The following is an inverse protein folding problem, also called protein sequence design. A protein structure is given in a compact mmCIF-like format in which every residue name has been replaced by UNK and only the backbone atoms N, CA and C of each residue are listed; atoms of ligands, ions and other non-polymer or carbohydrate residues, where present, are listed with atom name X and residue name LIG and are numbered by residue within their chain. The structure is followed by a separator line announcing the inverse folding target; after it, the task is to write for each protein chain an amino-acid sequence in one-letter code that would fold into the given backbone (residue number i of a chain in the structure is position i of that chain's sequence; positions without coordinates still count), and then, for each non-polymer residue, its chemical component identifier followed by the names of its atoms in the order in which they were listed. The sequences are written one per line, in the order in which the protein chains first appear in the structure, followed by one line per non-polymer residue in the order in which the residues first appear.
data_IF_724306859631
#
_entry.id   IF_724306859631
#
_cell.length_a   1.000
_cell.length_b   1.000
_cell.length_c   1.000
_cell.angle_alpha   90.00
_cell.angle_beta   90.00
_cell.angle_gamma   90.00
#
_symmetry.space_group_name_H-M   'P 1'
#
loop_
_entity.id
_entity.type
_entity.pdbx_description
1 polymer ?
#
# COMPACT_ATOMS: atom_id res chain seq x y z
N UNK A 1 -21.30 -1.26 5.25
CA UNK A 1 -20.78 -1.81 4.04
C UNK A 1 -19.84 -2.82 4.40
N UNK A 2 -18.71 -2.90 5.11
CA UNK A 2 -17.66 -3.59 5.28
C UNK A 2 -18.04 -5.07 5.77
N UNK A 3 -19.39 -5.47 6.36
CA UNK A 3 -20.07 -6.64 6.85
C UNK A 3 -20.31 -7.44 5.55
N UNK A 4 -20.67 -6.70 4.27
CA UNK A 4 -21.46 -7.65 3.64
C UNK A 4 -19.99 -7.37 2.27
N UNK A 5 -19.08 -6.68 2.43
CA UNK A 5 -17.68 -6.78 1.52
C UNK A 5 -17.11 -8.05 1.99
N UNK A 6 -16.92 -8.15 3.14
CA UNK A 6 -15.93 -8.93 3.62
C UNK A 6 -15.74 -10.55 3.26
N UNK A 7 -17.44 -11.18 3.19
CA UNK A 7 -17.00 -12.47 2.56
C UNK A 7 -16.46 -12.82 1.18
N UNK A 8 -16.88 -11.89 0.30
CA UNK A 8 -16.57 -11.29 -1.03
C UNK A 8 -15.06 -11.71 -1.08
N UNK A 9 -14.08 -10.50 -0.38
CA UNK A 9 -12.74 -10.53 -0.47
C UNK A 9 -12.37 -11.41 0.17
N UNK A 10 -12.72 -12.69 1.37
CA UNK A 10 -12.43 -13.52 1.93
C UNK A 10 -12.50 -14.80 0.78
N UNK A 11 -13.28 -14.41 -0.02
CA UNK A 11 -13.65 -15.63 -1.42
C UNK A 11 -12.56 -15.40 -2.33
N UNK A 12 -12.25 -14.02 -2.31
CA UNK A 12 -10.91 -13.73 -3.93
C UNK A 12 -9.45 -14.02 -2.62
N UNK A 13 -9.69 -14.32 -1.73
CA UNK A 13 -7.98 -14.31 -1.12
C UNK A 13 -8.05 -15.61 -1.30
N UNK A 14 -9.21 -16.56 -1.02
CA UNK A 14 -9.13 -18.20 -0.90
C UNK A 14 -8.72 -18.42 -2.60
N UNK A 15 -9.21 -17.93 -3.69
CA UNK A 15 -9.53 -17.90 -4.98
C UNK A 15 -7.79 -18.06 -5.43
N UNK A 16 -7.10 -16.27 -5.00
CA UNK A 16 -5.84 -16.19 -5.07
C UNK A 16 -4.78 -17.02 -4.57
N UNK A 17 -4.99 -17.62 -3.13
CA UNK A 17 -4.19 -18.81 -2.43
C UNK A 17 -4.40 -19.90 -2.70
N UNK A 18 -5.79 -20.63 -3.28
CA UNK A 18 -5.65 -21.69 -4.43
C UNK A 18 -4.74 -21.54 -6.20
N UNK A 19 -4.82 -20.46 -6.55
CA UNK A 19 -4.02 -19.88 -7.65
C UNK A 19 -2.34 -19.55 -7.53
N UNK A 20 -2.06 -19.46 -6.10
CA UNK A 20 -0.52 -19.54 -5.81
C UNK A 20 -0.11 -20.44 -5.67
N UNK A 21 -0.83 -21.55 -5.34
CA UNK A 21 -0.39 -22.78 -4.89
C UNK A 21 0.10 -22.83 -3.21
N UNK A 22 -0.55 -22.12 -2.57
CA UNK A 22 -0.41 -22.05 -1.37
C UNK A 22 0.31 -20.74 -0.79
N UNK A 23 0.65 -20.19 -1.67
CA UNK A 23 1.56 -18.57 -1.29
C UNK A 23 0.80 -17.62 -0.85
N UNK A 24 0.62 -17.32 0.77
CA UNK A 24 0.27 -16.28 1.24
C UNK A 24 0.53 -15.05 0.77
N UNK A 25 0.49 -14.52 -0.81
CA UNK A 25 0.47 -13.11 -1.48
C UNK A 25 -0.85 -12.43 -1.98
N UNK A 26 -0.55 -11.27 -2.34
CA UNK A 26 -1.34 -10.16 -2.40
C UNK A 26 -2.59 -10.09 -1.98
N UNK A 27 -2.61 -10.46 -0.27
CA UNK A 27 -3.56 -9.94 0.37
C UNK A 27 -3.70 -8.46 0.70
N UNK A 28 -2.97 -7.85 0.78
CA UNK A 28 -3.16 -6.26 0.98
C UNK A 28 -3.60 -5.58 -0.23
N UNK A 29 -2.83 -5.88 -1.66
CA UNK A 29 -3.25 -5.58 -2.82
C UNK A 29 -5.10 -5.90 -2.91
N UNK A 30 -5.38 -7.15 -2.69
CA UNK A 30 -6.81 -8.36 -3.13
C UNK A 30 -7.54 -6.91 -1.72
N UNK A 31 -7.47 -6.84 -0.16
CA UNK A 31 -7.97 -5.60 0.54
C UNK A 31 -7.99 -4.26 -0.26
N UNK A 32 -7.27 -3.83 -0.68
CA UNK A 32 -7.05 -2.34 -1.33
C UNK A 32 -8.22 -2.76 -2.81
N UNK A 33 -7.77 -3.41 -3.45
CA UNK A 33 -8.81 -3.40 -4.75
C UNK A 33 -10.48 -3.32 -4.34
N UNK A 34 -10.44 -4.35 -3.33
CA UNK A 34 -11.64 -4.78 -3.03
C UNK A 34 -12.62 -3.60 -2.89
N UNK A 35 -12.34 -3.01 -1.87
CA UNK A 35 -12.43 -1.58 -1.19
C UNK A 35 -12.56 -0.37 -2.50
N UNK A 36 -11.89 -0.07 -3.13
CA UNK A 36 -11.77 0.86 -4.14
C UNK A 36 -13.28 0.32 -5.16
N UNK A 37 -12.71 -0.81 -5.84
CA UNK A 37 -14.04 -1.68 -6.43
C UNK A 37 -15.21 -1.35 -5.81
N UNK A 38 -15.65 -1.34 -4.96
CA UNK A 38 -17.19 -1.32 -3.28
C UNK A 38 -17.17 0.07 -3.73
N UNK A 39 -16.07 1.13 -3.55
CA UNK A 39 -16.30 2.52 -3.42
C UNK A 39 -16.91 3.14 -5.51
N UNK A 40 -16.25 2.32 -6.35
CA UNK A 40 -16.86 3.08 -7.75
C UNK A 40 -17.48 2.17 -7.27
N UNK A 41 -18.34 1.31 -6.94
CA UNK A 41 -19.58 0.79 -7.41
C UNK A 41 -20.67 1.68 -6.66
N UNK A 42 -20.52 1.98 -5.45
CA UNK A 42 -20.90 3.21 -5.00
C UNK A 42 -21.40 4.81 -5.83
N UNK A 43 -19.90 5.04 -5.69
CA UNK A 43 -20.61 6.10 -6.83
C UNK A 43 -21.09 6.23 -8.09
N UNK A 44 -20.80 5.51 -8.45
CA UNK A 44 -21.92 4.78 -9.74
C UNK A 44 -23.79 4.84 -9.37
N UNK A 45 -23.84 4.04 -8.44
CA UNK A 45 -25.02 4.22 -7.64
C UNK A 45 -25.82 5.07 -7.60
N UNK A 46 -25.17 6.40 -7.03
CA UNK A 46 -25.15 7.61 -6.70
C UNK A 46 -25.25 8.74 -7.89
N UNK A 47 -24.62 8.09 -9.36
CA UNK A 47 -24.96 8.85 -10.50
C UNK A 47 -23.51 10.31 -10.07
N UNK A 48 -22.41 9.73 -9.19
CA UNK A 48 -21.46 10.76 -8.99
C UNK A 48 -20.09 10.20 -10.06
N UNK A 49 -19.07 10.86 -10.35
CA UNK A 49 -18.12 10.71 -10.89
C UNK A 49 -16.79 9.90 -10.65
N UNK A 50 -16.28 8.58 -10.81
CA UNK A 50 -15.75 8.08 -10.50
C UNK A 50 -14.07 9.22 -11.08
N UNK A 51 -13.76 9.48 -9.34
CA UNK A 51 -12.28 10.51 -9.59
C UNK A 51 -11.58 9.97 -8.27
N UNK A 52 -10.19 9.82 -8.29
CA UNK A 52 -9.60 9.34 -7.39
C UNK A 52 -9.50 10.16 -5.90
N UNK A 53 -9.74 11.43 -5.35
CA UNK A 53 -10.63 11.89 -4.41
C UNK A 53 -11.73 11.01 -4.03
N UNK A 54 -12.56 11.22 -4.68
CA UNK A 54 -13.88 10.79 -4.58
C UNK A 54 -13.64 9.14 -4.28
N UNK A 55 -12.74 8.51 -4.58
CA UNK A 55 -12.63 6.70 -4.44
C UNK A 55 -11.94 7.11 -3.16
N UNK A 56 -11.15 7.73 -2.75
CA UNK A 56 -10.23 7.58 -1.70
C UNK A 56 -11.05 8.21 -1.09
N UNK A 57 -11.70 8.80 -0.37
CA UNK A 57 -13.14 9.50 0.88
C UNK A 57 -13.87 8.75 0.77
N UNK A 58 -14.56 8.00 0.06
CA UNK A 58 -15.37 6.84 -0.15
C UNK A 58 -14.92 5.34 0.47
N UNK A 59 -13.63 5.32 0.43
CA UNK A 59 -12.64 3.88 1.05
C UNK A 59 -12.98 4.57 2.41
N UNK A 60 -12.18 5.91 2.93
CA UNK A 60 -12.08 6.22 4.08
C UNK A 60 -13.10 5.88 4.89
N UNK A 61 -14.95 6.36 4.30
CA UNK A 61 -16.09 6.29 4.74
C UNK A 61 -16.18 4.84 5.26
N UNK A 62 -16.20 4.00 4.26
CA UNK A 62 -16.53 2.85 4.36
C UNK A 62 -15.74 2.10 5.89
N UNK A 63 -14.67 2.48 5.50
CA UNK A 63 -13.57 1.75 6.57
C UNK A 63 -13.28 2.79 8.20
N UNK A 64 -14.20 4.19 8.38
CA UNK A 64 -14.07 5.18 8.99
C UNK A 64 -14.23 3.80 10.88
N UNK A 65 -13.58 4.14 11.90
CA UNK A 65 -13.10 3.27 12.85
C UNK A 65 -12.94 2.30 12.96
N UNK A 66 -12.20 1.47 11.47
CA UNK A 66 -11.82 0.32 11.04
C UNK A 66 -10.87 -0.24 12.29
N UNK A 67 -9.79 0.79 12.47
CA UNK A 67 -8.16 0.24 13.44
C UNK A 67 -8.75 0.68 14.22
N UNK A 68 -9.44 1.22 15.08
CA UNK A 68 -10.06 1.39 16.98
C UNK A 68 -10.77 -0.23 16.66
N UNK A 69 -11.58 -1.04 15.73
CA UNK A 69 -12.35 -1.50 16.31
C UNK A 69 -11.84 -2.92 15.95
N UNK A 70 -10.73 -3.01 15.05
CA UNK A 70 -10.30 -4.21 14.52
C UNK A 70 -9.15 -4.54 15.18
N UNK A 71 -8.30 -3.27 15.62
CA UNK A 71 -6.50 -3.61 16.08
C UNK A 71 -6.30 -3.54 17.34
N UNK A 72 -7.51 -2.79 18.11
CA UNK A 72 -7.43 -2.42 19.73
C UNK A 72 -8.16 -3.55 20.33
N UNK A 73 -8.53 -4.52 20.05
CA UNK A 73 -9.59 -5.24 21.16
C UNK A 73 -8.67 -6.56 20.88
N UNK A 74 -7.80 -6.78 22.07
CA UNK A 74 -7.11 -8.29 22.10
C UNK A 74 -8.18 -9.27 22.75
N UNK A 75 -9.53 -9.55 21.66
CA UNK A 75 -10.35 -10.04 22.11
C UNK A 75 -10.74 -11.94 21.68
N UNK A 76 -9.77 -11.79 21.15
CA UNK A 76 -9.79 -13.59 20.85
C UNK A 76 -8.12 -14.18 21.19
N UNK A 77 -8.67 -15.55 21.22
CA UNK A 77 -7.26 -16.57 22.16
C UNK A 77 -6.44 -16.18 21.44
N UNK A 78 -6.06 -15.65 19.91
CA UNK A 78 -4.83 -15.80 19.64
C UNK A 78 -5.14 -14.11 18.61
N UNK A 79 -3.74 -12.80 18.70
CA UNK A 79 -3.72 -12.19 18.09
C UNK A 79 -3.09 -12.55 16.25
N UNK A 80 -4.11 -11.56 15.53
CA UNK A 80 -3.21 -11.81 14.28
C UNK A 80 -2.19 -10.74 14.25
N UNK A 81 -1.18 -11.06 13.14
CA UNK A 81 -0.04 -10.37 13.46
C UNK A 81 -0.51 -8.74 13.20
N UNK A 82 -1.68 -8.24 12.17
CA UNK A 82 -1.68 -6.88 12.36
C UNK A 82 -2.11 -6.20 13.72
N UNK A 83 -2.89 -6.94 14.59
CA UNK A 83 -3.35 -6.87 15.97
C UNK A 83 -2.02 -6.56 16.66
N UNK A 84 -1.12 -7.78 16.76
CA UNK A 84 -0.21 -7.47 17.06
C UNK A 84 1.23 -6.82 17.02
N UNK A 85 1.39 -6.37 15.67
CA UNK A 85 2.17 -4.62 15.73
C UNK A 85 1.57 -3.60 15.77
N UNK A 86 0.01 -3.56 15.78
CA UNK A 86 -0.57 -2.79 15.98
C UNK A 86 -0.34 -2.08 17.92
N UNK A 87 -0.80 -3.08 18.29
CA UNK A 87 -0.51 -3.14 20.17
C UNK A 87 0.72 -3.34 20.25
N UNK A 88 1.59 -3.39 19.80
CA UNK A 88 3.51 -3.29 20.15
C UNK A 88 4.14 -2.13 19.83
N UNK A 89 3.85 -1.73 18.50
CA UNK A 89 4.29 -0.58 17.78
C UNK A 89 3.47 0.02 16.74
N UNK A 90 2.29 0.23 17.45
CA UNK A 90 1.14 1.31 16.85
C UNK A 90 1.05 1.77 14.98
N UNK A 91 1.51 0.55 14.57
CA UNK A 91 1.38 0.45 13.36
C UNK A 91 0.07 -0.14 12.82
N UNK A 92 -0.72 0.72 12.11
CA UNK A 92 -1.94 0.45 11.38
C UNK A 92 -2.13 -0.46 10.84
N UNK A 93 -0.87 -0.33 9.69
CA UNK A 93 -0.47 -1.05 8.62
C UNK A 93 -2.14 -0.67 7.40
N UNK A 94 -2.37 -1.66 6.53
CA UNK A 94 -3.42 -1.89 5.72
C UNK A 94 -4.69 -1.49 6.03
N UNK A 95 -4.98 -1.80 6.83
CA UNK A 95 -6.39 -1.10 7.84
C UNK A 95 -6.15 0.77 8.13
N UNK A 96 -4.80 1.36 8.35
CA UNK A 96 -4.77 2.43 8.65
C UNK A 96 -4.95 2.99 7.14
N UNK A 97 -4.22 2.79 6.32
CA UNK A 97 -4.50 3.31 5.00
C UNK A 97 -5.98 3.05 4.22
N UNK A 98 -6.17 2.41 4.33
CA UNK A 98 -8.07 2.31 4.11
C UNK A 98 -8.91 3.23 4.82
N UNK A 99 -8.51 3.13 6.34
CA UNK A 99 -9.56 4.20 6.82
C UNK A 99 -8.93 6.26 6.83
N UNK A 100 -7.42 5.45 6.32
CA UNK A 100 -7.33 7.76 5.97
C UNK A 100 -7.55 7.74 4.26
N UNK A 101 -8.09 6.80 4.04
CA UNK A 101 -8.24 6.88 2.21
C UNK A 101 -6.79 6.38 1.72
N UNK A 102 -5.80 6.29 2.18
CA UNK A 102 -4.74 5.74 1.28
C UNK A 102 -3.72 7.09 1.20
N UNK A 103 -3.53 7.57 2.49
CA UNK A 103 -2.95 9.25 2.64
C UNK A 103 -2.07 9.00 2.11
N UNK A 104 -1.02 7.70 2.72
CA UNK A 104 0.32 7.72 2.10
C UNK A 104 0.07 7.49 0.44
N UNK A 105 0.15 6.77 -0.23
CA UNK A 105 -0.22 6.72 -1.74
C UNK A 105 -0.56 8.37 -2.27
N UNK A 106 -1.61 9.01 -1.66
CA UNK A 106 -2.00 10.51 -2.09
C UNK A 106 -1.00 11.39 -1.61
N UNK A 107 0.16 11.20 -0.82
CA UNK A 107 0.67 12.22 -0.57
C UNK A 107 2.01 12.12 -0.49
N UNK A 108 2.53 11.14 -1.07
CA UNK A 108 3.74 10.68 -0.86
C UNK A 108 3.88 10.16 -2.76
N UNK A 109 3.19 8.89 -2.78
CA UNK A 109 3.13 7.97 -4.07
C UNK A 109 3.07 8.68 -5.01
N UNK A 110 1.66 9.21 -5.45
CA UNK A 110 0.84 9.80 -6.43
C UNK A 110 1.85 11.18 -7.15
N UNK A 111 2.61 11.93 -6.28
CA UNK A 111 3.28 13.03 -6.52
C UNK A 111 4.42 12.35 -7.08
N UNK A 112 4.91 11.46 -6.61
CA UNK A 112 6.27 11.02 -7.18
C UNK A 112 6.15 10.45 -8.62
N UNK A 113 5.05 9.49 -8.40
CA UNK A 113 4.50 8.48 -10.14
C UNK A 113 4.41 9.48 -10.56
N UNK A 114 3.50 10.95 -11.10
CA UNK A 114 3.09 11.64 -11.33
C UNK A 114 4.14 12.74 -12.31
N UNK A 115 5.14 13.25 -11.28
CA UNK A 115 6.44 13.47 -11.58
C UNK A 115 7.23 13.16 -12.37
N UNK A 116 7.52 12.06 -12.06
CA UNK A 116 8.48 10.54 -13.03
C UNK A 116 7.81 10.40 -14.64
N UNK A 117 6.39 10.36 -14.87
CA UNK A 117 5.87 10.16 -16.03
C UNK A 117 6.00 11.76 -16.81
N UNK A 118 5.78 12.53 -15.98
CA UNK A 118 6.15 14.17 -17.04
C UNK A 118 7.63 14.16 -17.06
N UNK A 119 8.16 13.77 -16.30
CA UNK A 119 9.74 13.95 -16.42
C UNK A 119 10.81 12.97 -17.49
N UNK A 120 10.26 11.38 -17.37
CA UNK A 120 10.54 10.72 -18.54
C UNK A 120 9.64 10.15 -19.10
N UNK A 121 8.06 10.10 -19.43
CA UNK A 121 7.01 9.62 -19.90
C UNK A 121 7.15 7.59 -19.79
N UNK A 122 8.37 7.50 -18.76
CA UNK A 122 8.50 5.70 -18.98
C UNK A 122 7.85 5.57 -17.79
N UNK A 123 6.49 4.52 -17.70
CA UNK A 123 5.91 3.82 -16.96
C UNK A 123 6.93 3.16 -15.75
N UNK A 124 7.67 2.13 -16.52
CA UNK A 124 8.27 1.43 -15.46
C UNK A 124 9.38 2.63 -14.64
N UNK A 125 10.21 3.62 -14.88
CA UNK A 125 11.28 4.28 -14.52
C UNK A 125 9.88 4.58 -13.03
N UNK A 126 8.86 5.32 -13.67
CA UNK A 126 8.13 6.19 -12.49
C UNK A 126 7.56 4.87 -11.53
N UNK A 127 7.11 3.74 -11.49
CA UNK A 127 7.26 2.66 -10.80
C UNK A 127 8.14 2.55 -9.93
N UNK A 128 9.34 2.75 -10.46
CA UNK A 128 10.53 1.78 -9.47
C UNK A 128 10.78 3.02 -8.44
N UNK A 129 10.90 4.58 -9.24
CA UNK A 129 11.24 5.67 -8.24
C UNK A 129 9.94 5.46 -7.31
N UNK A 130 9.16 5.07 -7.49
CA UNK A 130 7.95 5.53 -6.36
C UNK A 130 7.82 4.06 -5.47
N UNK A 131 8.10 3.41 -6.06
CA UNK A 131 8.07 1.92 -5.26
C UNK A 131 9.60 2.02 -4.32
N UNK A 132 10.60 2.78 -4.94
CA UNK A 132 11.79 3.17 -4.31
C UNK A 132 11.07 4.18 -2.87
N UNK A 133 10.97 5.39 -3.22
CA UNK A 133 9.92 5.98 -2.14
C UNK A 133 8.93 5.85 -0.94
N UNK A 134 8.10 4.79 -1.86
CA UNK A 134 7.68 3.76 -0.48
C UNK A 134 8.20 3.05 0.39
N UNK A 135 9.34 2.40 -0.26
CA UNK A 135 10.38 2.01 0.77
C UNK A 135 10.96 2.77 1.87
N UNK A 136 11.07 4.28 1.35
CA UNK A 136 11.89 4.81 2.34
C UNK A 136 11.12 5.51 3.47
N UNK A 137 9.57 5.82 3.09
CA UNK A 137 8.91 6.42 4.25
C UNK A 137 7.75 5.59 4.99
N UNK A 138 7.38 4.33 4.05
CA UNK A 138 5.95 3.20 4.71
C UNK A 138 6.50 2.89 5.88
N UNK A 139 5.89 2.71 6.86
CA UNK A 139 5.86 1.99 7.97
C UNK A 139 5.44 0.62 7.65
N UNK A 140 6.12 -0.41 6.71
CA UNK A 140 6.09 -1.21 6.22
C UNK A 140 5.80 -2.63 7.25
N UNK A 141 4.74 -2.87 7.79
CA UNK A 141 4.07 -3.89 8.64
C UNK A 141 4.49 -5.32 7.97
N UNK A 142 4.85 -5.36 6.57
CA UNK A 142 5.62 -6.78 6.56
C UNK A 142 7.21 -7.06 6.45
N UNK A 143 7.69 -5.84 6.37
CA UNK A 143 8.76 -6.11 7.07
C UNK A 143 9.21 -6.17 8.29
N UNK A 144 8.05 -5.16 9.35
CA UNK A 144 8.57 -5.58 10.43
C UNK A 144 8.16 -7.10 11.08
N UNK A 145 7.12 -7.66 10.11
CA UNK A 145 7.21 -9.16 10.23
C UNK A 145 7.84 -10.05 10.28
N UNK A 146 9.04 -9.71 9.33
CA UNK A 146 10.05 -10.40 8.42
C UNK A 146 11.61 -10.32 9.29
N UNK A 147 11.70 -9.04 9.53
CA UNK A 147 12.57 -8.62 10.21
C UNK A 147 12.92 -7.68 11.61
N UNK A 148 11.29 -7.28 12.13
CA UNK A 148 11.44 -6.77 13.03
C UNK A 148 11.61 -5.41 12.69
N UNK A 149 11.57 -4.45 13.72
CA UNK A 149 12.08 -2.66 13.37
C UNK A 149 13.61 -2.37 12.72
N UNK A 150 14.25 -3.37 13.20
CA UNK A 150 15.38 -3.30 12.74
C UNK A 150 15.44 -3.46 10.95
N UNK A 151 14.96 -4.81 10.41
CA UNK A 151 14.63 -4.65 9.21
C UNK A 151 13.96 -3.80 8.32
N UNK A 152 13.09 -2.75 8.88
CA UNK A 152 11.68 -1.64 8.34
C UNK A 152 13.33 -0.93 8.40
N UNK A 153 13.77 -0.25 9.16
CA UNK A 153 14.84 0.77 9.63
C UNK A 153 16.04 0.61 8.42
N UNK A 154 16.19 -0.40 8.31
CA UNK A 154 17.51 -1.10 7.06
C UNK A 154 16.94 -0.64 5.96
N UNK A 155 15.59 -1.35 5.60
CA UNK A 155 14.94 -0.73 4.07
C UNK A 155 15.07 0.57 4.29
N UNK A 156 14.07 1.43 4.95
CA UNK A 156 14.31 2.61 4.89
C UNK A 156 15.33 3.67 4.53
N UNK A 157 16.89 3.05 5.50
CA UNK A 157 17.64 3.81 5.62
C UNK A 157 18.61 3.59 3.94
N UNK A 158 18.68 2.55 3.75
CA UNK A 158 19.12 2.27 2.16
C UNK A 158 18.66 2.65 0.82
N UNK A 159 16.94 2.69 0.93
CA UNK A 159 16.23 3.29 0.26
C UNK A 159 16.38 5.01 -0.13
N UNK A 160 16.65 5.59 1.25
CA UNK A 160 16.77 6.77 1.60
C UNK A 160 17.91 7.27 0.83
N UNK A 161 19.17 6.84 0.73
CA UNK A 161 20.49 6.73 0.51
C UNK A 161 20.53 6.84 -1.04
N UNK A 162 19.96 5.59 -1.69
CA UNK A 162 19.74 5.55 -3.22
C UNK A 162 18.79 6.72 -3.82
N UNK A 163 18.11 7.26 -2.82
CA UNK A 163 17.09 8.73 -3.10
C UNK A 163 18.00 9.60 -3.45
N UNK A 164 19.03 9.50 -2.09
CA UNK A 164 19.94 10.68 -2.31
C UNK A 164 20.92 10.67 -3.01
N UNK A 165 21.11 9.81 -3.61
CA UNK A 165 22.21 9.73 -4.70
C UNK A 165 21.52 10.04 -6.34
N UNK A 166 19.84 9.60 -6.25
CA UNK A 166 19.24 10.84 -7.68
C UNK A 166 18.68 9.61 -7.89
N UNK A 167 18.28 8.60 -7.03
CA UNK A 167 17.21 7.56 -7.41
C UNK A 167 17.92 6.63 -8.49
N UNK A 168 16.66 6.08 -9.14
CA UNK A 168 16.80 5.00 -10.76
C UNK A 168 17.07 5.71 -11.74
N UNK A 169 17.25 7.41 -11.62
CA UNK A 169 17.38 8.12 -12.70
C UNK A 169 18.78 8.83 -12.89
N UNK A 170 19.55 8.44 -11.39
CA UNK A 170 21.27 8.53 -11.20
C UNK A 170 21.77 7.91 -12.04
N UNK A 171 23.14 7.99 -12.43
CA UNK A 171 24.04 6.68 -13.40
C UNK A 171 24.81 5.75 -12.51
N UNK A 172 23.76 4.68 -12.94
CA UNK A 172 24.22 3.00 -12.46
C UNK A 172 22.70 3.12 -11.40
N UNK A 173 21.58 4.04 -11.10
CA UNK A 173 20.88 3.67 -10.09
C UNK A 173 19.91 2.85 -10.62
N UNK A 174 19.77 2.32 -11.56
CA UNK A 174 18.92 0.76 -11.67
C UNK A 174 19.87 -0.28 -11.57
N UNK A 175 21.19 -0.48 -11.26
CA UNK A 175 22.15 -1.57 -11.15
C UNK A 175 22.21 -1.12 -9.64
N UNK A 176 22.11 -0.06 -8.79
CA UNK A 176 22.06 -0.13 -7.40
C UNK A 176 21.07 -0.12 -6.64
N UNK A 177 19.46 -0.24 -7.30
CA UNK A 177 18.66 -0.69 -7.12
C UNK A 177 18.58 -2.09 -6.94
N UNK A 178 19.03 -2.73 -8.15
CA UNK A 178 18.89 -4.19 -8.66
C UNK A 178 19.93 -4.87 -7.08
N UNK A 179 21.00 -4.32 -6.67
CA UNK A 179 22.15 -5.24 -5.89
C UNK A 179 21.57 -4.48 -4.41
N UNK A 180 20.36 -3.41 -4.16
CA UNK A 180 19.66 -3.54 -2.75
C UNK A 180 18.64 -4.73 -2.95
N UNK A 181 17.99 -5.14 -4.14
CA UNK A 181 16.86 -5.98 -4.28
C UNK A 181 17.50 -7.25 -3.62
N UNK A 182 19.04 -7.83 -4.22
CA UNK A 182 19.41 -9.09 -3.89
C UNK A 182 20.00 -8.68 -2.32
N UNK A 183 20.03 -7.82 -2.02
CA UNK A 183 20.32 -7.91 -0.12
C UNK A 183 19.12 -7.90 0.46
N UNK A 184 17.53 -7.42 -0.18
CA UNK A 184 16.37 -7.81 0.70
C UNK A 184 16.47 -9.23 0.15
N UNK A 185 16.43 -9.97 -0.39
CA UNK A 185 16.35 -11.32 -0.38
C UNK A 185 17.40 -11.86 0.03
N UNK A 186 18.10 -11.90 0.17
CA UNK A 186 19.41 -12.20 1.17
C UNK A 186 18.95 -12.09 2.90
N UNK A 187 18.36 -10.87 2.72
CA UNK A 187 18.34 -10.98 4.64
C UNK A 187 16.46 -11.37 4.84
N UNK A 188 15.83 -11.78 3.66
CA UNK A 188 14.80 -12.43 3.77
C UNK A 188 13.23 -11.29 3.74
N UNK A 189 13.80 -10.38 3.71
CA UNK A 189 13.00 -8.94 3.86
C UNK A 189 12.20 -8.85 2.58
N UNK A 190 10.69 -8.52 2.90
CA UNK A 190 9.70 -8.32 1.52
C UNK A 190 9.71 -6.99 2.14
N UNK A 191 9.58 -6.01 1.10
CA UNK A 191 8.65 -4.60 0.96
C UNK A 191 6.93 -4.97 0.53
N UNK A 192 6.56 -5.67 0.99
CA UNK A 192 5.26 -5.98 0.54
C UNK A 192 3.93 -5.30 1.17
N UNK A 193 4.10 -4.79 1.84
CA UNK A 193 2.66 -3.34 1.97
C UNK A 193 3.49 -2.39 1.31
N UNK A 194 4.91 -1.99 0.96
CA UNK A 194 5.20 -0.89 0.01
C UNK A 194 4.41 -0.94 -1.58
N UNK A 195 4.52 -2.45 -1.94
CA UNK A 195 4.44 -3.52 -3.43
C UNK A 195 2.85 -3.17 -3.24
N UNK A 196 2.04 -3.17 -2.41
CA UNK A 196 0.86 -3.35 -1.88
C UNK A 196 0.31 -1.77 -2.85
N UNK A 197 0.85 -0.77 -2.14
CA UNK A 197 0.69 0.61 -2.20
C UNK A 197 1.18 1.59 -3.53
N UNK A 198 2.37 0.54 -4.02
CA UNK A 198 2.60 1.02 -5.65
C UNK A 198 1.27 0.57 -6.52
N UNK A 199 0.93 -0.77 -6.57
CA UNK A 199 -0.60 -1.09 -7.24
C UNK A 199 -1.50 -0.44 -6.79
N UNK A 200 -1.87 0.32 -5.27
CA UNK A 200 -2.74 1.01 -5.60
C UNK A 200 -2.37 2.79 -6.47
N UNK A 201 -1.30 2.63 -6.06
CA UNK A 201 -0.84 4.28 -7.05
C UNK A 201 -0.99 4.40 -8.26
N UNK A 202 -0.78 3.07 -8.90
CA UNK A 202 -0.97 2.59 -10.11
C UNK A 202 -2.32 2.70 -10.67
N UNK A 203 -3.34 2.01 -9.97
CA UNK A 203 -4.66 1.71 -10.50
C UNK A 203 -5.23 3.41 -10.30
N UNK A 204 -5.37 4.27 -9.22
CA UNK A 204 -5.65 5.33 -8.53
C UNK A 204 -4.85 6.14 -9.94
N UNK A 205 -4.05 6.00 -10.46
CA UNK A 205 -3.36 7.12 -11.53
C UNK A 205 -4.28 7.45 -12.55
N UNK A 206 -5.25 6.32 -12.75
CA UNK A 206 -5.99 6.00 -14.14
C UNK A 206 -7.28 6.72 -14.14
N UNK A 207 -7.36 7.24 -12.88
CA UNK A 207 -8.78 8.54 -12.87
C UNK A 207 -8.02 9.23 -12.73
N UNK A 208 -8.95 10.45 -13.14
CA UNK A 208 -9.09 12.23 -12.95
C UNK A 208 -9.06 12.23 -11.54
N UNK A 209 -7.95 13.20 -11.39
CA UNK A 209 -7.64 13.38 -9.48
C UNK A 209 -9.37 14.14 -8.81
N UNK A 210 -9.76 14.95 -9.59
CA UNK A 210 -11.18 15.23 -9.35
C UNK A 210 -11.28 16.42 -8.17
N UNK A 211 -12.07 17.11 -7.39
CA UNK A 211 -11.95 18.15 -6.79
C UNK A 211 -11.87 17.42 -5.35
N UNK A 212 -10.53 18.68 -4.54
CA UNK A 212 -10.30 18.22 -3.19
C UNK A 212 -11.22 19.05 -2.33
N UNK A 213 -12.61 17.57 -2.18
CA UNK A 213 -13.39 18.28 -0.84
C UNK A 213 -12.56 18.21 0.63
N UNK A 214 -12.76 19.16 1.08
CA UNK A 214 -12.53 19.85 2.54
C UNK A 214 -13.86 18.85 3.41
N UNK A 215 -12.50 17.83 4.54
CA UNK A 215 -13.62 17.35 5.26
C UNK A 215 -14.37 17.51 6.15
#
# INVERSE_FOLDING_TARGET
VLMMLRPVGMACENDMLEATGGVNTHRGAIFAFGLLSAAAGRLVSKGEPIELHRLCDQVARFCRGMVMQELSSAGGERLSKGEAHFLRYGLPGARGEAESGFLTVRTQALPVFTRMMEETGDSNLALLQTLLHLMAWNDDTNLVSRGGLAGLNFVQQEAQRLLWQGGVLADGGLEALRQFDDELIARHLSPGGSADLLAVTWFLSTFPAGALFPL
#
